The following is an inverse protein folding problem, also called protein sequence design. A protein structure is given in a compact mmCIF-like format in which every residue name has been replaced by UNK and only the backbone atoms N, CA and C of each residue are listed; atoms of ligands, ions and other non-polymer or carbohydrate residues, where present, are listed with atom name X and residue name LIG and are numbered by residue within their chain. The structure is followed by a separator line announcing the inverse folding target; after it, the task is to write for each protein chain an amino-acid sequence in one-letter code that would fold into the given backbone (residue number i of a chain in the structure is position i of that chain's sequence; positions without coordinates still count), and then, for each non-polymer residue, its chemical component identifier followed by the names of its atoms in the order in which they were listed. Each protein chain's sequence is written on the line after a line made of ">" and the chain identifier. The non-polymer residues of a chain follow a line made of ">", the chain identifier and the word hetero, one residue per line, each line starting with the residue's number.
data_IF_731916104931
#
_entry.id   IF_731916104931
#
_cell.length_a   1.000
_cell.length_b   1.000
_cell.length_c   1.000
_cell.angle_alpha   90.00
_cell.angle_beta   90.00
_cell.angle_gamma   90.00
#
_symmetry.space_group_name_H-M   'P 1'
#
loop_
_entity.id
_entity.type
_entity.pdbx_description
1 polymer ?
#
# COMPACT_ATOMS: atom_id res chain seq x y z
N UNK A 1 7.44 -3.14 20.11
CA UNK A 1 6.85 -2.40 18.78
C UNK A 1 8.59 -2.68 18.28
N UNK A 2 9.05 -4.03 17.71
CA UNK A 2 10.35 -4.36 16.99
C UNK A 2 10.04 -4.65 15.99
N UNK A 3 10.65 -3.99 14.78
CA UNK A 3 10.78 -4.52 12.58
C UNK A 3 9.76 -4.72 12.12
N UNK A 4 9.09 -3.48 11.80
CA UNK A 4 8.31 -3.09 10.94
C UNK A 4 9.41 -2.84 9.80
N UNK A 5 8.78 -3.40 8.81
CA UNK A 5 9.90 -2.73 7.36
C UNK A 5 9.98 -1.84 7.00
N UNK A 6 10.59 -1.13 6.84
CA UNK A 6 10.53 -0.21 5.88
C UNK A 6 9.55 0.40 4.53
N UNK A 7 9.43 -0.84 3.88
CA UNK A 7 8.27 -0.89 3.32
C UNK A 7 6.90 -0.76 3.74
N UNK A 8 6.95 -1.17 4.99
CA UNK A 8 5.64 -0.87 5.64
C UNK A 8 5.38 0.28 6.02
N UNK A 9 6.28 1.24 6.68
CA UNK A 9 6.70 2.58 7.57
C UNK A 9 6.16 2.92 5.99
N UNK A 10 6.67 3.25 4.70
CA UNK A 10 6.39 3.98 3.30
C UNK A 10 4.92 3.59 3.08
N UNK A 11 4.58 2.62 3.06
CA UNK A 11 3.10 2.11 2.74
C UNK A 11 2.06 3.26 3.65
N UNK A 12 2.45 2.99 5.09
CA UNK A 12 1.56 3.73 6.15
C UNK A 12 1.32 5.49 5.70
N UNK A 13 2.67 6.30 5.33
CA UNK A 13 3.09 7.28 4.86
C UNK A 13 2.06 7.29 3.95
N UNK A 14 2.17 7.02 2.63
CA UNK A 14 1.41 7.15 1.59
C UNK A 14 -0.12 6.71 1.50
N UNK A 15 -0.33 5.73 2.12
CA UNK A 15 -1.75 5.75 2.40
C UNK A 15 -2.00 6.87 3.87
N UNK A 16 -1.44 7.18 4.57
CA UNK A 16 -1.98 8.95 4.95
C UNK A 16 -1.90 10.06 4.05
N UNK A 17 -0.96 10.12 3.03
CA UNK A 17 -1.02 11.10 2.27
C UNK A 17 -2.06 10.90 1.41
N UNK A 18 -2.78 9.73 0.66
CA UNK A 18 -3.61 9.77 -0.50
C UNK A 18 -5.15 9.58 0.79
N UNK A 19 -4.96 9.43 1.60
CA UNK A 19 -6.28 9.92 2.86
C UNK A 19 -6.52 11.06 2.60
N UNK A 20 -5.80 12.30 3.17
CA UNK A 20 -5.64 13.10 3.67
C UNK A 20 -6.04 14.39 1.73
N UNK A 21 -5.93 13.74 1.24
CA UNK A 21 -5.56 14.18 -0.46
C UNK A 21 -7.07 13.87 -0.77
N UNK A 22 -7.76 12.90 -0.27
CA UNK A 22 -8.88 12.32 -0.86
C UNK A 22 -10.15 13.34 -0.09
N UNK A 23 -9.97 13.57 1.57
CA UNK A 23 -10.54 14.06 2.45
C UNK A 23 -10.78 15.34 2.37
N UNK A 24 -9.30 16.19 2.38
CA UNK A 24 -9.44 17.95 2.27
C UNK A 24 -9.05 18.44 0.76
N UNK A 25 -8.38 17.53 0.15
CA UNK A 25 -8.04 18.23 -1.49
C UNK A 25 -9.30 17.68 -2.50
N UNK A 26 -9.96 16.82 -2.11
CA UNK A 26 -10.85 16.13 -2.90
C UNK A 26 -10.37 15.79 -4.70
N UNK A 27 -9.19 15.35 -4.77
CA UNK A 27 -8.39 15.11 -5.69
C UNK A 27 -8.73 13.74 -5.83
N UNK A 28 -9.75 12.76 -6.28
CA UNK A 28 -9.67 11.41 -6.24
C UNK A 28 -8.30 10.80 -7.35
N UNK A 29 -8.24 11.12 -7.85
CA UNK A 29 -7.11 10.84 -9.08
C UNK A 29 -6.16 10.73 -8.16
N UNK A 30 -5.60 11.75 -7.74
CA UNK A 30 -4.28 11.94 -7.03
C UNK A 30 -4.58 10.61 -5.76
N UNK A 31 -5.65 11.22 -5.09
CA UNK A 31 -5.67 10.11 -3.82
C UNK A 31 -5.70 8.46 -4.05
N UNK A 32 -6.49 7.59 -5.26
CA UNK A 32 -6.35 6.82 -5.95
C UNK A 32 -4.77 5.92 -6.39
N UNK A 33 -3.87 6.82 -6.64
CA UNK A 33 -2.16 6.68 -6.83
C UNK A 33 -2.16 6.54 -5.53
N UNK A 34 -1.85 7.51 -4.80
CA UNK A 34 -1.46 7.26 -3.43
C UNK A 34 -1.49 6.04 -2.43
N UNK A 35 -3.11 5.92 -2.19
CA UNK A 35 -3.39 4.84 -2.05
C UNK A 35 -3.61 3.77 -2.31
N UNK A 36 -3.67 3.34 -3.57
CA UNK A 36 -3.08 1.97 -4.64
C UNK A 36 -1.32 1.98 -4.45
N UNK A 37 -0.58 2.78 -4.25
CA UNK A 37 0.87 2.36 -4.13
C UNK A 37 0.85 2.03 -2.56
N UNK A 38 0.36 2.68 -1.50
CA UNK A 38 0.61 2.68 -0.40
C UNK A 38 0.06 1.11 0.20
N UNK A 39 -0.98 0.83 0.40
CA UNK A 39 -1.78 -0.74 0.40
C UNK A 39 -1.11 -1.71 -0.75
N UNK A 40 -0.29 -1.64 -1.92
CA UNK A 40 0.79 -1.99 -2.38
C UNK A 40 1.82 -2.52 -1.71
N UNK A 41 2.37 -1.76 -0.86
CA UNK A 41 3.45 -2.33 0.12
C UNK A 41 3.29 -2.59 1.40
N UNK A 42 2.07 -2.56 1.87
CA UNK A 42 1.49 -2.97 3.27
C UNK A 42 1.01 -4.27 2.89
N UNK A 43 0.30 -4.53 1.85
CA UNK A 43 -0.41 -6.09 1.76
C UNK A 43 0.86 -7.01 1.08
N UNK A 44 1.70 -6.40 0.59
CA UNK A 44 2.70 -7.10 0.23
C UNK A 44 4.18 -7.79 1.38
N UNK A 45 4.48 -6.76 2.35
CA UNK A 45 5.30 -6.79 2.95
C UNK A 45 5.10 -6.88 4.83
N UNK A 46 3.76 -6.51 4.63
CA UNK A 46 3.05 -6.93 6.14
C UNK A 46 3.30 -8.34 6.43
N UNK A 47 4.20 -8.71 7.71
CA UNK A 47 4.31 -9.94 8.57
C UNK A 47 3.48 -10.08 9.64
N UNK A 48 2.43 -10.54 9.57
CA UNK A 48 1.47 -11.21 10.92
C UNK A 48 2.12 -12.41 12.04
N UNK A 49 1.97 -12.06 13.27
CA UNK A 49 2.73 -12.85 13.90
C UNK A 49 1.44 -13.97 14.55
N UNK A 50 1.60 -15.22 14.21
CA UNK A 50 0.96 -16.06 15.59
C UNK A 50 1.38 -16.61 16.54
N UNK A 51 0.67 -17.43 17.70
CA UNK A 51 1.25 -17.77 18.45
C UNK A 51 0.62 -19.25 18.38
N UNK A 52 1.77 -20.23 18.51
CA UNK A 52 1.49 -21.91 18.57
C UNK A 52 0.95 -21.90 19.71
N UNK A 53 1.25 -23.41 19.84
CA UNK A 53 -0.25 -24.03 21.12
C UNK A 53 0.76 -24.46 21.97
N UNK A 54 1.85 -23.90 22.17
CA UNK A 54 3.07 -23.86 23.48
C UNK A 54 3.25 -22.56 23.47
N UNK A 55 2.38 -21.37 23.15
CA UNK A 55 2.53 -20.00 23.20
C UNK A 55 3.47 -19.31 23.34
N UNK A 56 4.29 -19.52 21.84
CA UNK A 56 5.52 -19.03 21.32
C UNK A 56 4.85 -18.13 19.68
N UNK A 57 5.41 -16.97 19.93
CA UNK A 57 5.41 -16.10 19.03
C UNK A 57 6.57 -16.76 17.74
N UNK A 58 5.31 -16.72 16.58
CA UNK A 58 5.84 -17.03 15.25
C UNK A 58 5.41 -15.82 14.45
N UNK A 59 6.30 -16.03 13.48
CA UNK A 59 6.28 -15.53 11.69
C UNK A 59 5.39 -15.98 10.98
N UNK A 60 4.08 -16.05 10.63
CA UNK A 60 3.17 -16.55 9.39
C UNK A 60 4.07 -16.13 8.14
N UNK A 61 4.03 -17.37 7.52
CA UNK A 61 5.07 -17.02 6.10
C UNK A 61 3.60 -16.14 5.33
N UNK A 62 4.31 -15.15 4.54
CA UNK A 62 3.01 -14.30 3.62
C UNK A 62 2.86 -15.00 2.59
N UNK A 63 1.52 -15.34 2.52
CA UNK A 63 0.51 -16.14 1.41
C UNK A 63 1.41 -15.25 0.20
N UNK A 64 1.24 -15.82 -1.00
CA UNK A 64 1.42 -15.44 -2.39
C UNK A 64 0.21 -14.55 -2.89
N UNK A 65 -1.25 -15.23 -2.25
CA UNK A 65 -2.17 -14.13 -2.65
C UNK A 65 -2.15 -12.80 -2.35
N UNK A 66 -1.68 -12.58 -1.32
CA UNK A 66 -1.19 -10.98 -0.56
C UNK A 66 0.01 -10.59 -1.42
N UNK A 67 0.95 -10.69 -1.62
CA UNK A 67 1.84 -10.68 -2.51
C UNK A 67 1.49 -9.96 -3.70
N UNK A 68 0.88 -11.03 -5.09
CA UNK A 68 -0.27 -10.72 -5.77
C UNK A 68 -0.68 -9.56 -5.97
N UNK A 69 -2.35 -9.45 -4.66
CA UNK A 69 -2.48 -8.55 -4.12
C UNK A 69 -1.42 -6.91 -4.46
N UNK A 70 -0.51 -7.06 -3.73
CA UNK A 70 0.38 -5.86 -3.52
C UNK A 70 1.21 -5.25 -4.82
N UNK A 71 1.49 -6.21 -5.77
CA UNK A 71 1.88 -5.72 -7.56
C UNK A 71 1.05 -5.58 -7.69
N UNK A 72 0.03 -5.70 -8.10
CA UNK A 72 -1.21 -5.49 -8.75
C UNK A 72 -1.74 -3.66 -8.42
N UNK A 73 -1.98 -3.69 -6.75
CA UNK A 73 -1.96 -2.49 -6.68
C UNK A 73 -0.56 -1.76 -7.07
N UNK A 74 0.49 -1.69 -7.22
CA UNK A 74 1.03 -1.00 -7.11
C UNK A 74 1.46 -0.76 -8.89
N UNK A 75 0.92 -1.59 -9.71
CA UNK A 75 1.39 -1.63 -11.30
C UNK A 75 -0.32 -0.52 -11.66
N UNK A 76 -0.92 -0.66 -10.71
CA UNK A 76 -2.43 0.23 -10.60
C UNK A 76 -2.21 1.51 -10.37
N UNK A 77 -1.30 1.38 -9.41
CA UNK A 77 -0.80 3.02 -9.21
C UNK A 77 0.30 3.72 -10.40
N UNK A 78 0.76 2.58 -11.00
CA UNK A 78 1.45 3.47 -12.31
C UNK A 78 0.54 3.65 -13.23
N UNK A 79 -0.59 3.06 -13.59
CA UNK A 79 -1.39 2.84 -14.79
C UNK A 79 -1.69 4.28 -13.99
N UNK A 80 -2.39 4.87 -12.94
CA UNK A 80 -3.39 5.63 -13.12
C UNK A 80 -2.51 7.26 -13.16
N UNK A 81 -0.94 7.21 -12.41
CA UNK A 81 -0.29 7.75 -13.03
C UNK A 81 0.27 8.54 -14.16
N UNK A 82 0.22 7.77 -14.71
CA UNK A 82 0.17 7.98 -16.66
C UNK A 82 -1.24 8.24 -16.31
N UNK A 83 -2.39 7.79 -16.23
CA UNK A 83 -3.70 8.72 -16.55
C UNK A 83 -3.42 10.03 -15.63
N UNK A 84 -3.25 10.16 -15.24
CA UNK A 84 -2.52 11.81 -14.50
C UNK A 84 -1.93 12.73 -15.65
N UNK A 85 -0.79 12.07 -15.67
CA UNK A 85 0.15 13.04 -16.75
C UNK A 85 -0.81 13.30 -18.15
N UNK A 86 -1.48 12.28 -19.03
CA UNK A 86 -2.12 12.28 -20.16
C UNK A 86 -3.17 13.46 -19.76
N UNK A 87 -4.08 13.66 -18.73
CA UNK A 87 -4.93 14.74 -18.09
C UNK A 87 -4.42 15.92 -17.92
N UNK A 88 -3.46 15.97 -17.23
CA UNK A 88 -2.34 17.88 -17.12
C UNK A 88 -1.97 17.61 -18.49
N UNK A 89 -1.86 16.82 -19.30
CA UNK A 89 -0.58 17.53 -20.60
C UNK A 89 -2.04 18.16 -21.59
N UNK A 90 -3.51 17.93 -21.36
CA UNK A 90 -4.31 18.29 -22.17
C UNK A 90 -5.59 19.68 -21.56
N UNK A 91 -5.01 19.51 -20.40
CA UNK A 91 -5.41 20.84 -19.59
C UNK A 91 -4.66 21.73 -20.19
#
# INVERSE_FOLDING_TARGET
>A
MKNLSLAVIIGILFSAIGTTTLIIFREALTAAIWLSFGNGLLVSNLRLKGVDEQGRQFVKPIPRIRVNIGLFLIVLAVMLLFLQVYLDLKQ
#
